data_IF_661308875145
#
_entry.id   IF_661308875145
#
_cell.length_a   1.000
_cell.length_b   1.000
_cell.length_c   1.000
_cell.angle_alpha   90.00
_cell.angle_beta   90.00
_cell.angle_gamma   90.00
#
_symmetry.space_group_name_H-M   'P 1'
#
loop_
_entity.id
_entity.type
_entity.pdbx_description
1 polymer ?
#
# COMPACT_ATOMS: atom_id res chain seq x y z
N UNK A 1 5.51 -2.14 13.13
CA UNK A 1 4.24 -1.86 13.60
C UNK A 1 3.70 -2.15 12.99
N UNK A 2 2.04 -2.14 13.15
CA UNK A 2 1.06 -2.27 12.69
C UNK A 2 0.59 -1.41 11.33
N UNK A 3 0.70 -1.72 10.02
CA UNK A 3 -0.09 -1.26 9.11
C UNK A 3 -1.33 -0.47 9.11
N UNK A 4 -1.32 0.82 8.76
CA UNK A 4 -2.49 1.31 9.39
C UNK A 4 -2.96 2.38 7.58
N UNK A 5 -4.29 2.02 7.32
CA UNK A 5 -4.45 2.23 6.20
C UNK A 5 -5.54 3.68 6.58
N UNK A 6 -5.21 4.98 5.56
CA UNK A 6 -6.29 6.60 5.98
C UNK A 6 -7.25 6.40 5.23
N UNK A 7 -7.40 5.84 4.23
CA UNK A 7 -8.05 6.36 3.42
C UNK A 7 -8.58 5.15 1.80
N UNK A 8 -8.85 4.10 2.40
CA UNK A 8 -9.22 2.68 1.63
C UNK A 8 -10.38 3.31 0.92
N UNK A 9 -11.51 4.50 1.31
CA UNK A 9 -12.59 4.20 0.39
C UNK A 9 -12.30 5.33 -1.10
N UNK A 10 -11.17 5.58 -1.46
CA UNK A 10 -11.06 5.82 -3.06
C UNK A 10 -10.21 4.58 -3.77
N UNK A 11 -10.00 3.43 -3.22
CA UNK A 11 -10.07 2.35 -3.86
C UNK A 11 -11.35 1.56 -4.21
N UNK A 12 -12.10 2.00 -3.15
CA UNK A 12 -14.14 1.30 -3.52
C UNK A 12 -14.53 2.08 -4.62
N UNK A 13 -14.34 3.56 -4.38
CA UNK A 13 -14.79 4.26 -5.48
C UNK A 13 -13.98 3.80 -6.49
N UNK A 14 -12.93 3.85 -7.16
CA UNK A 14 -12.20 3.60 -8.39
C UNK A 14 -12.29 2.12 -8.76
N UNK A 15 -12.42 1.34 -7.58
CA UNK A 15 -12.74 -0.11 -8.64
C UNK A 15 -14.65 -0.30 -9.33
N UNK A 16 -15.53 0.73 -8.59
CA UNK A 16 -16.49 0.89 -9.09
C UNK A 16 -17.45 -0.72 -8.62
N UNK A 17 -17.78 -1.21 -9.89
CA UNK A 17 -18.84 -2.15 -10.35
C UNK A 17 -17.63 -3.20 -10.74
N UNK A 18 -16.48 -2.94 -11.34
CA UNK A 18 -15.84 -3.87 -11.49
C UNK A 18 -15.07 -5.48 -10.48
N UNK A 19 -15.84 -5.85 -10.53
CA UNK A 19 -15.95 -6.99 -9.79
C UNK A 19 -14.28 -7.93 -9.54
N UNK A 20 -13.77 -7.82 -10.09
CA UNK A 20 -12.35 -8.68 -10.44
C UNK A 20 -11.45 -7.72 -9.78
N UNK A 21 -11.71 -6.22 -10.10
CA UNK A 21 -10.75 -5.33 -9.94
C UNK A 21 -11.29 -5.25 -8.24
N UNK A 22 -12.20 -5.17 -7.98
CA UNK A 22 -12.23 -5.43 -6.70
C UNK A 22 -11.73 -5.79 -5.69
N UNK A 23 -11.98 -7.45 -6.19
CA UNK A 23 -11.28 -9.02 -5.62
C UNK A 23 -9.63 -8.82 -5.47
N UNK A 24 -9.41 -7.87 -5.89
CA UNK A 24 -7.93 -8.10 -6.27
C UNK A 24 -7.52 -7.09 -5.64
N UNK A 25 -8.38 -6.38 -5.41
CA UNK A 25 -7.59 -5.21 -4.33
C UNK A 25 -8.20 -5.22 -2.22
N UNK A 26 -9.49 -6.26 -2.70
CA UNK A 26 -9.75 -6.67 -1.04
C UNK A 26 -8.61 -8.15 -1.20
N UNK A 27 -8.28 -8.25 -1.42
CA UNK A 27 -7.03 -9.68 -1.30
C UNK A 27 -6.10 -8.91 -0.71
N UNK A 28 -5.20 -7.91 -1.34
CA UNK A 28 -4.18 -7.06 -1.18
C UNK A 28 -4.43 -6.42 0.39
N UNK A 29 -5.47 -5.80 0.59
CA UNK A 29 -6.43 -5.16 1.56
C UNK A 29 -6.30 -6.54 2.81
N UNK A 30 -6.85 -7.41 3.06
CA UNK A 30 -6.11 -8.53 3.77
C UNK A 30 -4.95 -9.01 4.14
N UNK A 31 -4.05 -8.93 2.90
CA UNK A 31 -3.18 -9.60 3.22
C UNK A 31 -2.19 -8.22 3.98
N UNK A 32 -2.40 -7.19 3.72
CA UNK A 32 -1.79 -5.65 4.67
C UNK A 32 -2.13 -6.28 6.22
N UNK A 33 -3.26 -6.47 6.36
CA UNK A 33 -3.85 -6.77 7.84
C UNK A 33 -2.92 -7.92 8.92
N UNK A 34 -1.92 -8.16 8.35
CA UNK A 34 -0.86 -9.36 8.28
C UNK A 34 0.41 -9.02 8.85
N UNK A 35 0.59 -7.49 8.08
CA UNK A 35 1.97 -6.80 8.02
C UNK A 35 2.26 -6.15 8.75
N UNK A 36 3.46 -5.95 9.62
CA UNK A 36 3.90 -5.41 10.96
C UNK A 36 5.37 -4.53 10.01
N UNK A 37 5.30 -3.52 9.94
CA UNK A 37 6.29 -2.60 9.26
C UNK A 37 7.18 -1.82 10.52
N UNK A 38 8.11 -1.66 9.96
CA UNK A 38 8.65 -0.62 11.14
C UNK A 38 10.02 0.54 10.37
N UNK A 39 10.55 -0.30 9.17
CA UNK A 39 11.10 0.33 8.30
C UNK A 39 10.83 0.51 6.96
N UNK A 40 11.39 1.06 6.29
CA UNK A 40 10.63 1.14 4.56
C UNK A 40 10.66 -0.33 3.62
N UNK A 41 12.04 -0.66 4.36
CA UNK A 41 12.62 -2.00 3.44
C UNK A 41 11.59 -3.25 4.15
N UNK A 42 10.58 -3.47 5.07
CA UNK A 42 9.72 -4.21 5.63
C UNK A 42 8.75 -4.67 4.83
N UNK A 43 8.14 -3.43 3.76
CA UNK A 43 7.46 -3.57 2.77
C UNK A 43 8.14 -4.45 1.58
N UNK A 44 9.19 -4.12 1.30
CA UNK A 44 9.73 -5.31 0.26
C UNK A 44 9.64 -6.74 0.67
N UNK A 45 10.00 -7.38 1.95
CA UNK A 45 9.66 -8.39 2.51
C UNK A 45 7.71 -9.15 2.38
N UNK A 46 7.23 -7.95 2.24
CA UNK A 46 5.50 -8.40 2.66
C UNK A 46 5.38 -8.52 1.41
N UNK A 47 6.12 -7.35 0.64
CA UNK A 47 5.38 -7.43 -1.24
C UNK A 47 6.35 -7.23 -1.94
N UNK A 48 7.63 -8.21 -2.21
CA UNK A 48 8.44 -8.22 -3.10
C UNK A 48 8.55 -7.45 -4.66
N UNK A 49 7.32 -6.91 -5.18
CA UNK A 49 7.57 -6.39 -6.18
C UNK A 49 7.11 -4.83 -6.05
N UNK A 50 6.92 -4.39 -4.80
CA UNK A 50 6.71 -3.12 -4.70
C UNK A 50 8.03 -2.29 -4.70
N UNK A 51 7.55 -0.73 -5.34
CA UNK A 51 8.50 -0.05 -5.58
C UNK A 51 8.45 1.43 -4.70
N UNK A 52 9.55 1.36 -3.85
CA UNK A 52 9.51 2.94 -2.81
C UNK A 52 10.05 3.91 -3.91
N UNK A 53 9.61 5.07 -4.03
CA UNK A 53 9.56 6.04 -4.76
C UNK A 53 10.00 7.19 -4.31
N UNK A 54 11.41 7.54 -4.07
CA UNK A 54 11.55 8.74 -2.95
C UNK A 54 10.89 9.95 -4.03
N UNK A 55 10.20 10.74 -3.47
CA UNK A 55 9.77 12.41 -3.81
C UNK A 55 10.29 13.54 -3.11
N UNK A 56 11.54 14.26 -3.34
CA UNK A 56 11.97 15.31 -2.79
C UNK A 56 11.02 16.12 -3.18
N UNK A 57 11.35 17.26 -2.39
CA UNK A 57 10.51 18.33 -2.01
C UNK A 57 9.06 18.11 -2.13
N UNK A 58 8.15 16.74 -1.73
CA UNK A 58 7.06 16.69 -1.32
C UNK A 58 6.94 15.89 0.10
N UNK A 59 5.37 15.78 0.37
CA UNK A 59 5.04 16.05 1.80
C UNK A 59 5.26 14.19 2.92
N UNK A 60 4.90 13.90 1.91
CA UNK A 60 5.51 12.67 1.71
C UNK A 60 5.75 11.44 0.37
N UNK A 61 6.93 10.38 0.77
CA UNK A 61 6.92 9.70 -0.03
C UNK A 61 6.06 8.36 -0.70
N UNK A 62 6.66 7.88 -2.06
CA UNK A 62 5.26 7.36 -2.89
C UNK A 62 5.83 5.72 -2.71
N UNK A 63 4.97 4.75 -2.50
CA UNK A 63 4.78 3.71 -2.52
C UNK A 63 4.24 3.03 -3.48
N UNK A 64 4.36 1.66 -4.98
CA UNK A 64 3.32 1.79 -5.63
C UNK A 64 3.31 -0.22 -5.38
N UNK A 65 2.80 -0.28 -5.50
CA UNK A 65 1.75 -2.46 -5.37
C UNK A 65 1.66 -2.74 -6.83
N UNK A 66 2.06 -3.98 -7.00
CA UNK A 66 1.25 -4.77 -7.56
C UNK A 66 0.41 -5.56 -7.50
N UNK A 67 -1.04 -5.11 -8.13
CA UNK A 67 -2.07 -5.75 -7.87
C UNK A 67 -2.81 -6.82 -8.55
N UNK A 68 -3.21 -7.93 -8.10
CA UNK A 68 -4.24 -8.84 -9.11
C UNK A 68 -2.92 -9.16 -10.15
N UNK A 69 -2.05 -10.14 -10.29
CA UNK A 69 -1.26 -10.58 -10.96
C UNK A 69 -0.45 -9.38 -12.05
N UNK A 70 0.00 -8.67 -11.51
CA UNK A 70 0.66 -7.19 -12.01
C UNK A 70 -0.62 -6.29 -12.61
N UNK A 71 -1.93 -6.93 -13.29
CA UNK A 71 -2.86 -6.09 -13.47
C UNK A 71 -2.91 -4.43 -13.64
N UNK A 72 -3.06 -4.43 -12.12
CA UNK A 72 -3.11 -3.13 -11.75
C UNK A 72 -2.19 -2.41 -11.01
N UNK A 73 -1.97 -1.52 -10.66
CA UNK A 73 -0.79 -0.78 -9.61
C UNK A 73 -1.67 0.60 -8.68
N UNK A 74 -0.80 0.27 -7.39
CA UNK A 74 -1.55 0.95 -6.26
C UNK A 74 -0.44 1.97 -5.78
N UNK A 75 -0.66 3.29 -6.07
CA UNK A 75 0.05 4.05 -5.53
C UNK A 75 0.08 4.52 -4.45
N UNK A 76 0.57 4.58 -3.27
CA UNK A 76 0.28 5.31 -1.59
C UNK A 76 1.19 6.35 -1.24
N UNK A 77 1.26 6.75 -0.60
CA UNK A 77 1.57 7.91 0.00
C UNK A 77 1.95 7.16 1.43
N UNK A 78 3.21 6.89 2.05
CA UNK A 78 3.74 6.51 3.25
C UNK A 78 4.32 7.15 4.27
N UNK A 79 4.24 6.78 5.14
CA UNK A 79 5.34 7.57 6.71
C UNK A 79 5.30 6.24 7.52
N UNK A 80 6.58 6.61 7.88
CA UNK A 80 7.10 5.71 9.31
C UNK A 80 6.98 6.84 10.71
N UNK A 81 6.53 6.62 11.63
CA UNK A 81 6.17 7.03 12.65
C UNK A 81 7.86 7.10 13.38
N UNK A 82 8.56 8.08 14.00
CA UNK A 82 9.18 7.95 14.84
C UNK A 82 8.32 7.71 16.43
N UNK A 83 8.52 6.55 16.86
CA UNK A 83 7.93 6.74 18.34
C UNK A 83 9.23 7.49 18.85
N UNK A 84 9.48 8.48 19.58
CA UNK A 84 9.97 9.19 19.89
C UNK A 84 8.65 9.07 21.64
N UNK A 85 9.04 7.97 22.54
CA UNK A 85 8.63 8.30 23.47
C UNK A 85 9.29 9.09 24.47
#
# INVERSE_FOLDING_TARGET
>A
MKVKIFKWANVLEHCGQDVIMLKAFQDFYNQLKYCDWEIPSDIMKSFRTADLVNCEGQAFNRLVFNIGGNKYRMICGYKFGTNKV
#
